data_IF_529387985170
#
_entry.id   IF_529387985170
#
_cell.length_a   1.000
_cell.length_b   1.000
_cell.length_c   1.000
_cell.angle_alpha   90.00
_cell.angle_beta   90.00
_cell.angle_gamma   90.00
#
_symmetry.space_group_name_H-M   'P 1'
#
loop_
_entity.id
_entity.type
_entity.pdbx_description
1 polymer ?
#
# COMPACT_ATOMS: atom_id res chain seq x y z
N UNK A 1 -3.68 0.90 -28.53
CA UNK A 1 -5.28 -0.02 -28.25
C UNK A 1 -5.40 0.11 -27.21
N UNK A 2 -4.98 -0.06 -25.78
CA UNK A 2 -5.50 0.21 -24.07
C UNK A 2 -6.12 1.52 -23.99
N UNK A 3 -5.62 2.73 -23.96
CA UNK A 3 -6.11 3.90 -24.21
C UNK A 3 -7.33 3.92 -24.92
N UNK A 4 -7.75 3.61 -26.00
CA UNK A 4 -9.25 3.53 -27.27
C UNK A 4 -10.13 3.07 -26.11
N UNK A 5 -9.69 1.52 -26.02
CA UNK A 5 -10.64 0.08 -25.71
C UNK A 5 -11.13 0.89 -24.42
N UNK A 6 -10.66 1.54 -23.19
CA UNK A 6 -10.77 2.00 -21.85
C UNK A 6 -11.64 3.12 -21.98
N UNK A 7 -11.26 3.97 -22.53
CA UNK A 7 -12.46 5.43 -23.17
C UNK A 7 -13.29 4.94 -23.76
N UNK A 8 -13.85 3.95 -24.64
CA UNK A 8 -14.93 3.24 -25.36
C UNK A 8 -15.71 2.74 -24.19
N UNK A 9 -14.81 2.10 -23.11
CA UNK A 9 -15.79 0.74 -21.96
C UNK A 9 -15.83 1.85 -21.09
N UNK A 10 -15.65 3.31 -20.85
CA UNK A 10 -15.97 4.23 -19.73
C UNK A 10 -16.92 4.91 -20.63
N UNK A 11 -16.99 5.62 -21.67
CA UNK A 11 -18.70 5.62 -22.76
C UNK A 11 -19.70 4.93 -22.14
N UNK A 12 -19.24 3.91 -23.02
CA UNK A 12 -20.29 3.22 -22.48
C UNK A 12 -20.77 2.82 -21.30
N UNK A 13 -20.09 2.44 -20.40
CA UNK A 13 -20.72 2.17 -18.81
C UNK A 13 -21.48 3.27 -18.26
N UNK A 14 -21.63 4.85 -18.72
CA UNK A 14 -22.31 6.02 -18.59
C UNK A 14 -23.05 6.15 -19.01
N UNK A 15 -23.78 5.34 -20.06
CA UNK A 15 -24.80 5.21 -21.05
C UNK A 15 -25.78 4.60 -19.99
N UNK A 16 -25.68 3.45 -19.28
CA UNK A 16 -26.83 2.67 -18.25
C UNK A 16 -26.75 3.33 -17.10
N UNK A 17 -25.50 4.11 -16.75
CA UNK A 17 -24.93 4.09 -15.33
C UNK A 17 -23.89 2.71 -14.49
N UNK A 18 -23.86 1.62 -15.27
CA UNK A 18 -23.01 0.76 -14.58
C UNK A 18 -21.73 0.89 -13.79
N UNK A 19 -21.44 0.23 -13.22
CA UNK A 19 -20.57 0.21 -12.72
C UNK A 19 -19.18 -1.01 -13.31
N UNK A 20 -17.73 0.02 -13.79
CA UNK A 20 -16.86 -0.47 -14.33
C UNK A 20 -15.01 -0.82 -13.85
N UNK A 21 -15.31 -1.78 -13.27
CA UNK A 21 -13.52 -2.02 -13.00
C UNK A 21 -12.70 -2.59 -14.19
N UNK A 22 -11.72 -1.72 -14.17
CA UNK A 22 -10.46 -1.84 -14.83
C UNK A 22 -9.15 -2.82 -14.18
N UNK A 23 -8.56 -4.06 -14.59
CA UNK A 23 -7.60 -4.21 -13.38
C UNK A 23 -6.57 -4.22 -14.88
N UNK A 24 -5.30 -3.45 -14.34
CA UNK A 24 -3.94 -3.17 -14.79
C UNK A 24 -2.73 -3.75 -14.13
N UNK A 25 -2.39 -5.06 -14.65
CA UNK A 25 -0.77 -5.41 -13.91
C UNK A 25 -0.09 -4.32 -14.49
N UNK A 26 0.58 -4.28 -13.38
CA UNK A 26 2.32 -3.31 -13.55
C UNK A 26 3.51 -4.14 -13.56
N UNK A 27 4.08 -4.78 -15.02
CA UNK A 27 5.43 -5.10 -15.18
C UNK A 27 6.53 -3.84 -15.15
N UNK A 28 7.24 -5.12 -14.74
CA UNK A 28 8.46 -4.53 -14.58
C UNK A 28 9.37 -3.01 -15.84
N UNK A 29 8.49 -3.40 -16.99
CA UNK A 29 9.46 -2.48 -17.97
C UNK A 29 8.73 -1.18 -17.64
N UNK A 30 7.21 -1.34 -17.45
CA UNK A 30 6.51 0.43 -17.69
C UNK A 30 5.79 0.03 -18.45
N UNK A 31 6.09 -0.11 -19.64
CA UNK A 31 5.73 0.68 -20.99
C UNK A 31 4.98 -0.15 -21.48
N UNK A 32 4.11 -1.61 -21.38
CA UNK A 32 3.00 -2.01 -22.11
C UNK A 32 1.76 -2.59 -21.93
N UNK A 33 1.51 -2.41 -20.43
CA UNK A 33 -0.22 -1.81 -19.66
C UNK A 33 0.16 -1.01 -18.65
N UNK A 34 0.64 -0.27 -18.24
CA UNK A 34 0.69 0.31 -17.35
C UNK A 34 -0.65 1.15 -16.94
N UNK A 35 -1.03 1.00 -15.35
CA UNK A 35 -2.35 1.51 -15.26
C UNK A 35 -2.32 3.57 -15.02
N UNK A 36 -1.03 4.07 -15.66
CA UNK A 36 -0.89 5.44 -15.58
C UNK A 36 -1.02 5.95 -16.80
N UNK A 37 -1.44 4.89 -18.35
CA UNK A 37 -1.94 5.17 -19.58
C UNK A 37 -3.36 5.40 -19.35
N UNK A 38 -4.28 5.22 -18.72
CA UNK A 38 -5.52 5.05 -17.95
C UNK A 38 -6.41 6.14 -16.52
N UNK A 39 -5.05 6.54 -15.83
CA UNK A 39 -5.16 6.95 -14.90
C UNK A 39 -6.53 8.40 -14.82
N UNK A 40 -6.04 9.06 -15.83
CA UNK A 40 -6.20 10.46 -15.92
C UNK A 40 -7.91 10.08 -16.84
N UNK A 41 -8.12 9.20 -16.92
CA UNK A 41 -9.44 8.45 -18.22
C UNK A 41 -10.61 8.53 -17.10
N UNK A 42 -10.14 7.29 -16.02
CA UNK A 42 -11.35 6.97 -15.22
C UNK A 42 -11.09 8.15 -13.88
N UNK A 43 -12.45 7.53 -13.37
CA UNK A 43 -12.92 8.68 -12.76
C UNK A 43 -12.35 8.00 -10.73
N UNK A 44 -12.02 6.58 -11.01
CA UNK A 44 -10.96 6.65 -9.78
C UNK A 44 -9.85 5.68 -10.24
N UNK A 45 -8.86 5.64 -8.75
CA UNK A 45 -7.96 5.00 -9.75
C UNK A 45 -7.09 4.12 -7.77
N UNK A 46 -7.17 2.44 -7.78
CA UNK A 46 -6.83 2.06 -6.80
C UNK A 46 -5.46 1.28 -7.37
N UNK A 47 -4.34 1.55 -6.00
CA UNK A 47 -3.68 0.66 -6.12
C UNK A 47 -3.44 -0.06 -5.42
N UNK A 48 -2.98 -1.95 -5.90
CA UNK A 48 -2.89 -3.08 -4.90
C UNK A 48 -1.73 -3.48 -4.98
N UNK A 49 -1.09 -3.06 -3.33
CA UNK A 49 0.54 -2.67 -3.50
C UNK A 49 0.44 -3.79 -2.35
N UNK A 50 1.68 -4.33 -2.05
CA UNK A 50 2.49 -5.42 -1.10
C UNK A 50 3.62 -5.69 -1.33
N UNK A 51 4.47 -5.35 -0.20
CA UNK A 51 6.02 -5.68 -0.23
C UNK A 51 5.86 -7.02 0.32
N UNK A 52 7.21 -7.42 -0.17
CA UNK A 52 7.72 -8.87 -0.20
C UNK A 52 8.38 -9.23 1.56
N UNK A 53 7.66 -10.21 2.09
CA UNK A 53 8.07 -9.87 3.57
C UNK A 53 6.67 -10.03 4.66
N UNK A 54 5.98 -9.08 3.91
CA UNK A 54 4.51 -8.63 4.73
C UNK A 54 3.34 -9.66 3.92
N UNK A 55 2.79 -9.80 4.94
CA UNK A 55 1.78 -10.77 5.13
C UNK A 55 0.20 -9.70 4.54
N UNK A 56 0.30 -8.57 4.23
CA UNK A 56 -0.65 -7.13 3.81
C UNK A 56 -0.60 -7.29 2.63
N UNK A 57 -1.40 -6.91 1.93
CA UNK A 57 -1.82 -6.17 1.09
C UNK A 57 -2.62 -4.90 1.44
N UNK A 58 -1.88 -3.73 1.04
CA UNK A 58 -2.41 -2.61 0.78
C UNK A 58 -3.42 -1.77 -0.40
N UNK A 59 -4.83 -1.57 -0.48
CA UNK A 59 -5.36 -0.69 -1.13
C UNK A 59 -5.41 0.60 -0.69
N UNK A 60 -4.62 1.30 -1.97
CA UNK A 60 -4.71 2.83 -1.70
C UNK A 60 -5.18 3.43 -2.47
N UNK A 61 -6.35 4.68 -2.58
CA UNK A 61 -6.91 5.33 -3.47
C UNK A 61 -5.73 6.41 -4.22
N UNK A 62 -5.45 6.72 -5.42
CA UNK A 62 -4.78 7.77 -6.06
C UNK A 62 -5.55 9.10 -6.85
N UNK A 63 -6.92 8.37 -7.05
CA UNK A 63 -7.90 9.09 -7.61
C UNK A 63 -8.76 8.75 -7.20
N UNK A 64 -10.02 9.69 -6.55
CA UNK A 64 -11.31 9.06 -6.00
C UNK A 64 -12.28 10.23 -6.52
N UNK A 65 -12.87 10.52 -7.35
CA UNK A 65 -14.24 11.59 -7.60
C UNK A 65 -15.29 11.29 -6.67
N UNK A 66 -15.27 10.44 -6.26
CA UNK A 66 -16.64 10.03 -5.46
C UNK A 66 -15.56 9.76 -3.84
N UNK A 67 -15.08 10.63 -3.37
CA UNK A 67 -14.89 9.83 -2.01
C UNK A 67 -13.47 10.38 -1.81
N UNK A 68 -12.65 10.64 -0.77
CA UNK A 68 -10.93 10.56 -0.25
C UNK A 68 -10.59 9.48 -1.33
N UNK A 69 -8.73 10.83 -0.79
CA UNK A 69 -7.67 9.66 -1.40
C UNK A 69 -6.74 9.62 -0.54
N UNK A 70 -7.46 9.77 0.95
CA UNK A 70 -6.64 9.64 2.09
C UNK A 70 -6.75 8.07 2.57
N UNK A 71 -7.52 7.55 2.38
CA UNK A 71 -8.01 6.30 2.53
C UNK A 71 -7.28 5.11 2.28
N UNK A 72 -7.15 4.23 3.25
CA UNK A 72 -6.27 2.91 3.17
C UNK A 72 -7.39 1.55 3.25
N UNK A 73 -7.43 0.64 2.30
CA UNK A 73 -7.54 -0.41 3.01
C UNK A 73 -7.00 -1.50 3.33
N UNK A 74 -6.66 -2.36 4.39
CA UNK A 74 -5.64 -3.11 4.63
C UNK A 74 -5.99 -4.70 4.67
N UNK A 75 -5.72 -5.92 3.85
CA UNK A 75 -6.14 -7.04 3.59
C UNK A 75 -4.97 -8.05 4.22
N UNK A 76 -5.05 -9.00 4.19
CA UNK A 76 -4.59 -10.04 4.68
C UNK A 76 -4.43 -11.45 3.33
N UNK A 77 -3.62 -11.87 2.68
CA UNK A 77 -4.34 -13.44 2.03
C UNK A 77 -4.38 -14.50 2.88
N UNK A 78 -5.97 -14.82 2.95
CA UNK A 78 -5.58 -16.57 3.87
C UNK A 78 -5.88 -17.41 2.92
N UNK A 79 -6.13 -18.60 3.04
CA UNK A 79 -6.35 -20.08 2.27
C UNK A 79 -7.35 -19.90 1.75
N UNK A 80 -8.55 -18.64 2.01
CA UNK A 80 -10.18 -18.83 1.40
C UNK A 80 -9.87 -17.40 0.82
N UNK A 81 -8.64 -16.35 0.38
CA UNK A 81 -8.38 -15.40 -0.51
C UNK A 81 -8.51 -14.08 0.12
N UNK A 82 -8.46 -12.97 -0.15
CA UNK A 82 -8.02 -11.87 0.61
C UNK A 82 -9.50 -11.34 1.47
N UNK A 83 -9.23 -11.04 3.05
CA UNK A 83 -10.22 -10.76 4.02
C UNK A 83 -9.40 -9.65 4.50
N UNK A 84 -10.00 -8.53 5.12
CA UNK A 84 -9.88 -7.54 5.75
C UNK A 84 -9.10 -7.26 6.99
N UNK A 85 -7.94 -6.92 6.82
CA UNK A 85 -6.79 -7.12 8.19
C UNK A 85 -7.85 -6.42 9.43
N UNK A 86 -8.11 -7.01 10.44
CA UNK A 86 -8.61 -6.71 11.60
C UNK A 86 -7.89 -6.27 12.70
N UNK A 87 -6.19 -5.93 12.66
CA UNK A 87 -5.97 -5.44 13.50
C UNK A 87 -4.39 -4.64 12.94
N UNK A 88 -4.68 -4.14 11.74
CA UNK A 88 -2.98 -3.62 11.11
C UNK A 88 -2.04 -3.10 12.09
N UNK A 89 -2.52 -2.62 13.29
CA UNK A 89 -1.58 -1.88 14.13
C UNK A 89 -0.11 -3.18 14.71
N UNK A 90 -0.97 -4.28 15.09
CA UNK A 90 0.14 -5.30 15.73
C UNK A 90 0.48 -6.09 15.06
N UNK A 91 1.24 -5.82 14.00
CA UNK A 91 1.96 -6.32 13.14
C UNK A 91 3.50 -5.54 12.70
N UNK A 92 3.18 -3.74 13.11
CA UNK A 92 4.08 -2.63 13.13
C UNK A 92 4.67 -2.74 14.92
N UNK A 93 4.21 -2.83 15.49
CA UNK A 93 4.14 -2.91 16.89
C UNK A 93 4.82 -4.91 17.06
N UNK A 94 6.06 -4.57 17.58
CA UNK A 94 6.23 -6.07 18.22
C UNK A 94 5.51 -6.23 19.06
N UNK A 95 5.02 -7.77 18.98
CA UNK A 95 3.57 -8.09 20.03
C UNK A 95 3.96 -8.65 21.46
N UNK A 96 5.59 -8.91 21.49
CA UNK A 96 5.97 -8.85 23.00
C UNK A 96 6.78 -7.51 23.26
N UNK A 97 6.45 -7.04 24.28
CA UNK A 97 5.83 -7.22 25.87
C UNK A 97 6.31 -5.88 26.95
N UNK A 98 5.78 -5.69 27.52
CA UNK A 98 5.66 -4.96 28.48
C UNK A 98 7.37 -4.90 28.97
N UNK A 99 8.04 -4.11 28.67
CA UNK A 99 9.31 -3.95 29.15
C UNK A 99 10.79 -4.17 27.66
N UNK A 100 10.83 -3.85 26.42
CA UNK A 100 11.98 -3.68 26.07
C UNK A 100 12.03 -1.98 25.44
N UNK A 101 12.92 -1.67 26.21
CA UNK A 101 13.34 -0.57 26.05
C UNK A 101 14.07 -0.04 25.13
N UNK A 102 13.67 0.88 24.07
CA UNK A 102 14.85 0.84 22.43
C UNK A 102 14.53 0.13 21.85
N UNK A 103 13.30 0.40 21.42
CA UNK A 103 12.12 0.14 20.33
C UNK A 103 11.23 1.57 20.17
N UNK A 104 11.44 2.36 18.87
CA UNK A 104 10.13 3.20 18.24
C UNK A 104 9.37 2.92 17.44
N UNK A 105 8.38 3.21 16.59
CA UNK A 105 7.70 3.21 15.63
C UNK A 105 7.56 4.97 15.38
N UNK A 106 8.06 4.91 14.03
CA UNK A 106 7.63 6.11 13.15
C UNK A 106 7.26 5.86 11.52
N UNK A 107 6.73 6.88 11.33
CA UNK A 107 6.14 7.07 10.10
C UNK A 107 7.00 7.82 8.94
N UNK A 108 7.64 6.37 8.46
CA UNK A 108 8.68 6.61 7.44
C UNK A 108 8.08 7.05 5.90
N UNK A 109 8.48 7.79 5.34
CA UNK A 109 8.41 8.55 4.12
C UNK A 109 8.95 7.95 2.66
N UNK A 110 8.55 7.26 2.13
CA UNK A 110 9.54 6.82 0.99
C UNK A 110 8.47 7.42 -0.63
N UNK A 111 9.23 8.44 -0.58
CA UNK A 111 8.77 9.58 -1.90
C UNK A 111 7.35 9.98 -1.09
N UNK A 112 6.77 9.54 -1.67
CA UNK A 112 5.12 10.27 -1.20
C UNK A 112 4.43 9.08 -0.19
N UNK A 113 5.00 8.06 0.11
CA UNK A 113 4.32 6.89 0.13
C UNK A 113 4.89 6.75 2.32
N UNK A 114 3.89 7.35 2.69
CA UNK A 114 3.99 6.66 4.46
C UNK A 114 4.26 4.86 4.21
N UNK A 115 5.43 4.86 5.26
CA UNK A 115 5.40 2.72 5.76
C UNK A 115 5.53 3.71 7.17
N UNK A 116 5.35 2.18 7.90
CA UNK A 116 5.43 2.08 9.37
C UNK A 116 6.88 1.45 9.37
N UNK A 117 7.28 1.95 10.23
CA UNK A 117 8.96 1.66 10.25
C UNK A 117 9.18 1.67 11.91
N UNK A 118 9.77 0.41 12.09
CA UNK A 118 10.48 0.36 13.39
C UNK A 118 11.89 0.46 13.80
N UNK A 119 12.34 1.42 14.92
CA UNK A 119 13.81 1.94 14.84
C UNK A 119 13.90 0.64 16.40
N UNK A 120 14.99 -0.40 16.53
CA UNK A 120 15.20 -0.37 17.31
C UNK A 120 16.93 -0.29 17.70
N UNK A 121 16.94 0.46 19.31
CA UNK A 121 18.18 0.25 19.76
C UNK A 121 18.31 -0.55 20.81
N UNK A 122 19.64 -0.87 20.87
CA UNK A 122 20.74 -1.62 21.88
C UNK A 122 21.76 -0.94 22.72
N UNK A 123 21.14 -0.13 24.20
CA UNK A 123 22.30 0.83 24.61
C UNK A 123 23.05 -0.06 25.65
N UNK A 124 24.28 -0.38 25.72
CA UNK A 124 24.76 -1.07 26.51
C UNK A 124 26.17 -0.20 27.26
N UNK A 125 26.55 -0.44 28.46
CA UNK A 125 27.69 0.39 28.81
C UNK A 125 29.10 0.03 28.67
N UNK A 126 29.86 0.44 27.67
CA UNK A 126 30.98 0.25 26.87
C UNK A 126 32.02 -0.75 28.54
N UNK A 127 32.21 -1.73 27.79
CA UNK A 127 33.60 -2.74 28.55
C UNK A 127 34.74 -1.81 28.42
N UNK A 128 35.09 -1.53 27.54
CA UNK A 128 36.36 -0.60 27.02
C UNK A 128 36.31 0.73 27.04
N UNK A 129 37.24 1.57 26.67
CA UNK A 129 37.82 2.84 27.12
C UNK A 129 37.18 3.74 26.02
N UNK A 130 37.06 3.29 24.96
CA UNK A 130 35.76 4.40 23.53
C UNK A 130 34.84 3.40 23.53
N UNK A 131 33.68 3.94 23.85
CA UNK A 131 32.21 3.62 23.31
C UNK A 131 32.16 3.37 21.87
N UNK A 132 31.42 1.86 21.87
CA UNK A 132 30.73 1.43 20.15
C UNK A 132 29.53 2.10 20.21
N UNK A 133 29.23 2.80 18.86
CA UNK A 133 28.03 2.99 17.92
C UNK A 133 27.25 2.32 16.72
#
# INVERSE_FOLDING_TARGET
>A
QVRACSQELTRWAKKPGAALVLVGHVTKEGNIAGPRVVEHMVDAVFYFEGERGHQFRILRAVKNRFGPTDEIGIFEMHQYGLAPAKEPSALFLSADGDGEGGAAVYAAMEGSRPVLAEVQALVAKSAYGTPRR
#
